data_IF_298839118022
#
_entry.id   IF_298839118022
#
_cell.length_a   1.000
_cell.length_b   1.000
_cell.length_c   1.000
_cell.angle_alpha   90.00
_cell.angle_beta   90.00
_cell.angle_gamma   90.00
#
_symmetry.space_group_name_H-M   'P 1'
#
loop_
_entity.id
_entity.type
_entity.pdbx_description
1 polymer ?
#
# COMPACT_ATOMS: atom_id res chain seq x y z
N UNK A 1 -4.02 -18.26 16.63
CA UNK A 1 -3.86 -17.15 15.04
C UNK A 1 -3.51 -16.38 15.69
N UNK A 2 -4.13 -15.27 16.81
CA UNK A 2 -3.31 -14.07 17.10
C UNK A 2 -2.34 -13.94 17.79
N UNK A 3 -1.11 -12.61 17.24
CA UNK A 3 -0.17 -12.88 18.20
C UNK A 3 0.12 -13.08 20.08
N UNK A 4 -1.02 -12.46 20.60
CA UNK A 4 -1.39 -12.51 21.81
C UNK A 4 -2.09 -14.09 22.39
N UNK A 5 -2.01 -15.10 21.60
CA UNK A 5 -2.33 -16.50 22.33
C UNK A 5 -1.61 -16.89 22.55
N UNK A 6 -2.42 -17.63 23.89
CA UNK A 6 -1.08 -17.98 25.50
C UNK A 6 -0.69 -18.82 25.29
N UNK A 7 -0.81 -20.14 23.09
CA UNK A 7 -0.16 -20.93 23.18
C UNK A 7 0.82 -20.77 22.46
N UNK A 8 1.39 -19.04 21.95
CA UNK A 8 2.22 -18.76 21.51
C UNK A 8 3.38 -17.77 22.47
N UNK A 9 2.37 -16.95 23.35
CA UNK A 9 3.70 -16.65 24.51
C UNK A 9 4.17 -17.32 25.50
N UNK A 10 3.73 -18.50 25.31
CA UNK A 10 4.62 -19.72 25.72
C UNK A 10 6.28 -19.81 24.93
N UNK A 11 7.06 -18.93 24.42
CA UNK A 11 7.91 -19.43 24.15
C UNK A 11 9.19 -19.94 25.37
N UNK A 12 9.19 -21.22 25.30
CA UNK A 12 10.52 -21.77 25.91
C UNK A 12 11.78 -21.17 25.92
N UNK A 13 12.73 -20.90 27.39
CA UNK A 13 13.34 -20.17 27.54
C UNK A 13 14.68 -20.52 26.61
N UNK A 14 15.54 -19.92 27.00
CA UNK A 14 16.78 -19.65 25.76
C UNK A 14 17.87 -20.79 25.63
N UNK A 15 17.50 -21.62 25.22
CA UNK A 15 18.80 -23.13 25.86
C UNK A 15 19.88 -22.43 26.91
N UNK A 16 20.05 -23.85 27.80
CA UNK A 16 20.78 -23.95 28.81
C UNK A 16 22.34 -23.89 28.30
N UNK A 17 22.50 -24.01 27.08
CA UNK A 17 23.93 -24.43 26.41
C UNK A 17 24.74 -25.71 26.69
N UNK A 18 24.02 -26.19 26.92
CA UNK A 18 24.42 -27.85 27.13
C UNK A 18 24.48 -28.76 25.81
N UNK A 19 24.14 -27.93 24.61
CA UNK A 19 24.61 -28.82 23.58
C UNK A 19 23.60 -29.86 23.03
N UNK A 20 22.13 -29.73 23.83
CA UNK A 20 21.32 -30.65 23.15
C UNK A 20 20.80 -30.29 21.38
N UNK A 21 21.67 -30.43 20.22
CA UNK A 21 21.10 -30.17 19.17
C UNK A 21 19.39 -30.81 18.79
N UNK A 22 18.66 -31.21 19.92
CA UNK A 22 17.67 -31.92 19.65
C UNK A 22 16.71 -30.23 20.14
N UNK A 23 17.39 -29.57 20.69
CA UNK A 23 16.17 -28.46 21.12
C UNK A 23 16.45 -26.96 20.06
N UNK A 24 17.13 -27.37 18.52
CA UNK A 24 16.74 -26.87 17.15
C UNK A 24 15.06 -27.17 16.94
N UNK A 25 14.43 -26.61 17.74
CA UNK A 25 12.50 -27.11 16.94
C UNK A 25 12.71 -26.05 15.93
N UNK A 26 13.20 -26.85 14.82
CA UNK A 26 12.35 -26.36 13.84
C UNK A 26 10.70 -26.34 14.22
N UNK A 27 10.53 -24.63 14.25
CA UNK A 27 9.15 -24.80 14.16
C UNK A 27 8.83 -24.74 13.06
N UNK A 28 7.85 -26.30 12.36
CA UNK A 28 7.01 -26.23 11.59
C UNK A 28 6.16 -25.32 11.41
N UNK A 29 6.35 -23.91 10.51
CA UNK A 29 5.52 -23.09 10.19
C UNK A 29 4.32 -23.22 10.70
N UNK A 30 3.50 -22.47 11.98
CA UNK A 30 2.23 -22.96 12.89
C UNK A 30 1.24 -23.63 11.48
N UNK A 31 1.02 -24.78 11.92
CA UNK A 31 0.08 -25.43 11.13
C UNK A 31 -0.62 -24.74 10.32
N UNK A 32 -1.38 -23.65 11.30
CA UNK A 32 -2.22 -22.76 11.03
C UNK A 32 -2.08 -22.05 9.70
N UNK A 33 -0.64 -21.17 10.01
CA UNK A 33 -0.02 -20.35 8.86
C UNK A 33 -0.33 -21.20 7.09
N UNK A 34 0.65 -22.55 7.55
CA UNK A 34 0.45 -23.04 6.28
C UNK A 34 -0.56 -23.07 5.74
N UNK A 35 -1.31 -23.65 6.44
CA UNK A 35 -3.36 -24.06 6.20
C UNK A 35 -3.84 -22.63 5.44
N UNK A 36 -3.24 -21.71 6.17
CA UNK A 36 -3.87 -20.58 5.47
C UNK A 36 -3.17 -20.05 3.88
N UNK A 37 -2.15 -20.43 3.83
CA UNK A 37 -1.12 -20.15 2.76
C UNK A 37 -1.91 -21.14 1.77
N UNK A 38 -1.76 -22.84 2.02
CA UNK A 38 -2.90 -23.75 1.30
C UNK A 38 -3.77 -23.04 0.76
N UNK A 39 -5.05 -22.14 1.66
CA UNK A 39 -6.35 -21.86 1.19
C UNK A 39 -6.07 -20.21 0.16
N UNK A 40 -5.24 -19.81 0.81
CA UNK A 40 -5.07 -18.37 -0.02
C UNK A 40 -4.78 -19.15 -1.67
N UNK A 41 -3.62 -19.96 -2.04
CA UNK A 41 -3.23 -20.59 -2.89
C UNK A 41 -3.90 -20.94 -4.16
N UNK A 42 -5.39 -21.53 -3.46
CA UNK A 42 -6.22 -22.03 -4.40
C UNK A 42 -7.32 -20.63 -4.85
N UNK A 43 -7.14 -19.15 -4.50
CA UNK A 43 -7.48 -18.62 -5.60
C UNK A 43 -7.57 -18.35 -6.83
N UNK A 44 -8.07 -18.21 -7.99
CA UNK A 44 -7.94 -17.98 -9.27
C UNK A 44 -7.92 -16.11 -9.41
N UNK A 45 -7.13 -16.29 -10.15
CA UNK A 45 -7.01 -14.68 -10.44
C UNK A 45 -8.31 -13.54 -10.97
N UNK A 46 -9.45 -14.30 -11.73
CA UNK A 46 -10.37 -14.30 -11.79
C UNK A 46 -11.44 -13.86 -10.64
N UNK A 47 -11.27 -14.37 -9.51
CA UNK A 47 -12.08 -14.10 -8.66
C UNK A 47 -12.14 -13.02 -7.72
N UNK A 48 -10.29 -12.91 -7.86
CA UNK A 48 -10.04 -11.35 -7.19
C UNK A 48 -10.36 -9.70 -7.81
N UNK A 49 -11.25 -9.81 -9.67
CA UNK A 49 -11.22 -8.86 -9.55
C UNK A 49 -13.01 -9.13 -10.27
N UNK A 50 -13.09 -9.73 -10.11
CA UNK A 50 -15.18 -10.55 -9.99
C UNK A 50 -16.21 -9.51 -9.35
N UNK A 51 -16.85 -8.44 -9.84
CA UNK A 51 -17.70 -7.67 -9.01
C UNK A 51 -18.77 -8.43 -8.08
N UNK A 52 -18.84 -10.29 -8.79
CA UNK A 52 -20.14 -10.80 -7.91
C UNK A 52 -19.51 -11.24 -7.02
N UNK A 53 -18.28 -11.59 -6.62
CA UNK A 53 -16.79 -12.14 -5.62
C UNK A 53 -16.87 -10.89 -5.35
N UNK A 54 -17.60 -10.20 -4.55
CA UNK A 54 -16.93 -9.40 -3.43
C UNK A 54 -15.73 -9.96 -1.88
N UNK A 55 -15.22 -9.13 -1.56
CA UNK A 55 -14.32 -9.79 -0.62
C UNK A 55 -14.72 -10.78 0.46
N UNK A 56 -15.48 -10.08 0.93
CA UNK A 56 -16.13 -11.21 2.26
C UNK A 56 -16.79 -12.48 1.48
N UNK A 57 -16.88 -12.79 0.33
CA UNK A 57 -17.83 -13.42 -0.24
C UNK A 57 -16.55 -14.78 -0.57
N UNK A 58 -15.62 -14.09 -0.96
CA UNK A 58 -14.28 -15.19 -1.16
C UNK A 58 -14.01 -15.24 0.29
N UNK A 59 -13.43 -14.23 1.16
CA UNK A 59 -13.26 -14.73 2.72
C UNK A 59 -13.59 -16.08 3.16
N UNK A 60 -15.67 -15.94 3.08
CA UNK A 60 -16.51 -16.86 3.14
C UNK A 60 -16.37 -18.15 2.50
N UNK A 61 -15.73 -18.28 1.68
CA UNK A 61 -15.35 -19.31 0.61
C UNK A 61 -14.36 -20.26 1.11
N UNK A 62 -13.11 -19.47 1.40
CA UNK A 62 -11.70 -19.76 1.83
C UNK A 62 -11.71 -20.32 3.02
N UNK A 63 -12.91 -20.24 4.16
CA UNK A 63 -12.17 -20.12 5.43
C UNK A 63 -13.62 -20.42 6.05
N UNK A 64 -14.66 -20.69 5.59
CA UNK A 64 -16.12 -20.99 6.23
C UNK A 64 -15.99 -22.13 6.94
N UNK A 65 -15.31 -23.25 7.31
CA UNK A 65 -15.12 -24.27 8.22
C UNK A 65 -14.61 -23.95 9.26
N UNK A 66 -13.48 -22.71 9.58
CA UNK A 66 -13.12 -21.77 10.68
C UNK A 66 -14.15 -20.96 10.95
N UNK A 67 -15.11 -20.49 10.45
CA UNK A 67 -15.92 -19.57 10.95
C UNK A 67 -15.14 -18.07 10.38
N UNK A 68 -15.60 -17.34 9.81
CA UNK A 68 -15.35 -16.08 9.24
C UNK A 68 -16.05 -14.68 10.09
N UNK A 69 -15.02 -13.71 10.38
CA UNK A 69 -15.21 -12.45 10.77
C UNK A 69 -15.03 -11.01 10.19
N UNK A 70 -15.37 -10.40 9.03
CA UNK A 70 -14.87 -9.58 8.40
C UNK A 70 -15.58 -8.10 8.83
N UNK A 71 -14.15 -6.79 8.84
CA UNK A 71 -14.53 -5.95 9.38
C UNK A 71 -14.68 -4.67 8.37
N UNK A 72 -15.49 -3.54 9.09
CA UNK A 72 -15.53 -3.03 7.94
C UNK A 72 -14.71 -2.49 6.88
N UNK A 73 -15.02 -2.27 5.57
CA UNK A 73 -13.70 -2.07 4.62
C UNK A 73 -13.25 -0.38 4.54
N UNK A 74 -11.87 -0.50 4.08
CA UNK A 74 -11.21 1.23 4.05
C UNK A 74 -11.91 1.40 2.59
N UNK A 75 -12.45 2.54 2.34
CA UNK A 75 -12.71 3.06 0.66
C UNK A 75 -11.26 3.29 0.76
N UNK A 76 -10.55 2.71 -0.71
CA UNK A 76 -9.51 3.01 -1.89
C UNK A 76 -9.63 3.90 -2.71
N UNK A 77 -9.33 5.27 -2.92
CA UNK A 77 -9.57 5.89 -3.74
C UNK A 77 -8.64 6.75 -4.55
N UNK A 78 -8.36 6.58 -5.97
CA UNK A 78 -6.85 7.32 -6.18
C UNK A 78 -7.07 8.97 -5.96
N UNK A 79 -6.41 9.41 -5.48
CA UNK A 79 -6.11 10.72 -4.87
C UNK A 79 -4.57 11.01 -5.27
N UNK A 80 -4.66 12.27 -5.74
CA UNK A 80 -3.20 12.55 -5.49
C UNK A 80 -3.27 14.08 -4.95
N UNK A 81 -1.69 14.03 -4.41
CA UNK A 81 -1.59 15.35 -3.61
C UNK A 81 -1.36 16.48 -4.12
N UNK A 82 -1.48 16.48 -5.47
CA UNK A 82 -0.96 17.67 -6.28
C UNK A 82 -2.14 18.73 -6.31
N UNK A 83 -1.97 20.09 -6.56
CA UNK A 83 -2.68 21.24 -6.47
C UNK A 83 -1.88 22.46 -7.25
N UNK A 84 -2.82 23.51 -7.91
CA UNK A 84 -2.41 24.52 -8.47
C UNK A 84 -1.41 25.61 -7.44
N UNK A 85 -2.16 25.05 -6.29
CA UNK A 85 -1.18 26.31 -4.91
C UNK A 85 0.01 25.38 -5.18
N UNK A 86 -0.15 24.58 -4.75
CA UNK A 86 1.56 23.84 -4.74
C UNK A 86 2.42 24.13 -5.47
N UNK A 87 2.00 23.49 -6.94
CA UNK A 87 2.88 23.89 -8.46
C UNK A 87 3.27 25.18 -8.58
N UNK A 88 2.16 26.12 -7.87
CA UNK A 88 2.53 27.65 -7.94
C UNK A 88 3.42 28.19 -7.00
N UNK A 89 3.79 27.49 -5.67
CA UNK A 89 4.69 27.59 -5.03
C UNK A 89 6.00 27.08 -5.15
N UNK A 90 6.35 26.11 -5.91
CA UNK A 90 7.27 25.46 -6.43
C UNK A 90 7.68 26.86 -7.62
N UNK A 91 6.73 26.84 -8.49
CA UNK A 91 7.57 28.52 -9.60
C UNK A 91 8.05 29.42 -9.23
N UNK A 92 7.23 29.75 -8.00
CA UNK A 92 7.78 31.35 -7.39
C UNK A 92 9.09 30.91 -7.01
N UNK A 93 9.53 29.76 -6.39
CA UNK A 93 10.92 29.49 -6.38
C UNK A 93 12.12 29.51 -7.56
N UNK A 94 11.59 29.80 -8.27
CA UNK A 94 12.34 30.17 -9.84
C UNK A 94 13.12 31.17 -9.86
N UNK A 95 14.13 31.29 -10.52
CA UNK A 95 14.59 32.71 -11.16
C UNK A 95 13.58 33.15 -12.30
N UNK A 96 13.67 34.02 -12.33
CA UNK A 96 13.50 35.03 -13.69
C UNK A 96 13.40 34.34 -14.81
N UNK A 97 15.06 33.90 -15.17
CA UNK A 97 15.58 32.83 -16.25
C UNK A 97 15.38 31.49 -16.24
N UNK A 98 14.98 31.05 -15.23
CA UNK A 98 14.17 29.61 -14.99
C UNK A 98 13.05 29.22 -15.65
N UNK A 99 12.34 30.62 -15.00
CA UNK A 99 10.29 31.25 -15.78
C UNK A 99 10.53 31.50 -16.79
N UNK A 100 11.19 32.08 -17.91
CA UNK A 100 11.37 32.53 -18.99
C UNK A 100 11.87 30.96 -19.72
N UNK A 101 12.68 30.09 -19.43
CA UNK A 101 13.05 28.93 -20.10
C UNK A 101 11.78 27.85 -19.92
N UNK A 102 10.73 28.24 -18.62
CA UNK A 102 9.99 27.35 -18.75
C UNK A 102 8.71 27.55 -19.49
N UNK A 103 8.96 28.87 -20.31
CA UNK A 103 8.00 29.52 -21.09
C UNK A 103 7.53 28.61 -22.35
N UNK A 104 6.58 28.19 -22.67
CA UNK A 104 6.10 27.70 -23.83
C UNK A 104 5.29 28.34 -24.69
N UNK A 105 5.35 28.98 -25.91
CA UNK A 105 4.09 29.40 -26.74
C UNK A 105 3.33 30.41 -25.44
N UNK A 106 4.17 30.93 -25.07
CA UNK A 106 3.34 32.06 -24.24
C UNK A 106 2.81 31.64 -22.85
N UNK A 107 2.65 30.31 -22.36
CA UNK A 107 2.46 29.66 -20.97
C UNK A 107 3.61 28.69 -20.57
N UNK A 108 3.35 28.12 -19.26
CA UNK A 108 3.99 27.18 -18.24
C UNK A 108 3.22 26.40 -18.54
N UNK A 109 3.42 24.81 -18.73
CA UNK A 109 2.68 23.88 -18.29
C UNK A 109 3.10 22.46 -17.60
N UNK A 110 2.93 22.32 -16.55
CA UNK A 110 3.50 21.50 -16.22
C UNK A 110 2.06 20.20 -15.34
N UNK A 111 2.71 18.87 -16.16
CA UNK A 111 1.75 18.05 -15.80
C UNK A 111 2.43 17.27 -14.57
N UNK A 112 1.57 16.51 -13.72
CA UNK A 112 2.05 16.11 -12.50
C UNK A 112 2.21 14.67 -12.94
N UNK A 113 3.58 13.83 -12.89
CA UNK A 113 4.24 12.85 -13.17
C UNK A 113 3.20 11.54 -12.10
N UNK A 114 2.64 12.21 -11.13
CA UNK A 114 1.84 10.58 -10.66
C UNK A 114 0.55 10.78 -11.01
N UNK A 115 -0.59 11.96 -10.96
CA UNK A 115 -2.03 11.81 -11.52
C UNK A 115 -2.42 12.27 -13.48
N UNK A 116 -1.05 12.77 -13.83
CA UNK A 116 -0.87 13.45 -15.20
C UNK A 116 -1.92 14.57 -15.48
N UNK A 117 -2.64 14.95 -14.07
CA UNK A 117 -3.09 16.09 -13.79
C UNK A 117 -2.17 17.29 -14.82
N UNK A 118 -2.75 18.20 -15.84
CA UNK A 118 -2.03 18.94 -16.37
C UNK A 118 -2.50 20.72 -15.49
N UNK A 119 -1.45 21.27 -15.29
CA UNK A 119 -1.65 22.84 -15.03
C UNK A 119 -1.26 24.19 -15.60
N UNK A 120 -1.58 24.74 -16.09
CA UNK A 120 -1.51 25.86 -16.85
C UNK A 120 -1.15 27.73 -15.97
N UNK A 121 -0.18 27.83 -16.07
CA UNK A 121 0.29 29.41 -15.65
C UNK A 121 0.61 30.33 -16.41
N UNK A 122 0.56 31.33 -16.11
CA UNK A 122 1.11 32.49 -17.11
C UNK A 122 1.96 32.90 -16.38
N UNK A 123 3.16 32.93 -17.26
CA UNK A 123 4.63 33.48 -16.81
C UNK A 123 4.66 35.08 -16.23
N UNK A 124 3.45 35.63 -16.27
CA UNK A 124 3.10 36.92 -15.82
C UNK A 124 2.65 37.16 -14.60
N UNK A 125 2.47 35.62 -13.67
CA UNK A 125 2.38 35.53 -12.49
C UNK A 125 3.24 35.23 -11.50
N UNK A 126 4.57 35.18 -12.53
CA UNK A 126 5.96 34.91 -11.29
C UNK A 126 6.87 36.07 -11.90
N UNK A 127 6.62 36.96 -12.91
CA UNK A 127 7.27 38.30 -13.05
C UNK A 127 7.80 39.03 -11.87
N UNK A 128 8.98 38.72 -11.03
CA UNK A 128 8.95 39.87 -10.74
C UNK A 128 9.63 41.70 -11.33
N UNK A 129 8.91 42.72 -10.20
CA UNK A 129 9.15 43.75 -10.72
C UNK A 129 10.81 44.17 -10.20
#
# INVERSE_FOLDING_TARGET
FLPQAPERMRIPDISGGDGDDRELTDHPADNSWQELLALLGTIEPTELIDPTVGAERLLYRLFHEHGVRVFRSVPVDDQCSCSREKIHGILQGFSAEEIKDSTEEGGIHVACEFCSTQYDFDPAEFAVE
#
